data_IF_126841355435
#
_entry.id   IF_126841355435
#
_cell.length_a   1.000
_cell.length_b   1.000
_cell.length_c   1.000
_cell.angle_alpha   90.00
_cell.angle_beta   90.00
_cell.angle_gamma   90.00
#
_symmetry.space_group_name_H-M   'P 1'
#
loop_
_entity.id
_entity.type
_entity.pdbx_description
1 polymer ?
#
# COMPACT_ATOMS: atom_id res chain seq x y z
N UNK A 1 10.86 -21.06 -2.16
CA UNK A 1 10.41 -19.76 -0.79
C UNK A 1 9.42 -18.67 -1.51
N UNK A 2 8.82 -18.69 -0.94
CA UNK A 2 8.00 -17.23 -1.46
C UNK A 2 7.85 -15.75 -0.80
N UNK A 3 8.09 -15.53 -0.51
CA UNK A 3 8.52 -13.98 0.12
C UNK A 3 7.07 -13.11 -0.58
N UNK A 4 6.01 -13.32 0.81
CA UNK A 4 5.09 -11.92 0.25
C UNK A 4 6.14 -10.78 0.76
N UNK A 5 5.19 -9.61 0.07
CA UNK A 5 5.59 -8.04 0.93
C UNK A 5 6.38 -7.27 0.58
N UNK A 6 7.10 -7.52 -1.34
CA UNK A 6 8.08 -6.46 -1.50
C UNK A 6 7.16 -5.39 -2.18
N UNK A 7 7.87 -4.04 -2.60
CA UNK A 7 7.38 -2.85 -2.88
C UNK A 7 8.38 -2.71 -4.44
N UNK A 8 7.74 -2.68 -5.79
CA UNK A 8 8.51 -2.64 -7.23
C UNK A 8 8.33 -0.86 -7.44
N UNK A 9 9.86 -0.46 -7.47
CA UNK A 9 9.78 0.86 -8.20
C UNK A 9 9.21 0.57 -9.78
N UNK A 10 8.56 1.18 -10.10
CA UNK A 10 7.93 1.58 -11.74
C UNK A 10 8.70 3.24 -11.92
N UNK A 11 9.18 2.64 -13.49
CA UNK A 11 10.07 3.92 -13.57
C UNK A 11 9.27 5.06 -13.62
N UNK A 12 9.29 6.53 -13.02
CA UNK A 12 8.51 7.43 -13.01
C UNK A 12 6.88 7.50 -12.31
N UNK A 13 6.67 6.40 -12.02
CA UNK A 13 5.58 5.99 -11.48
C UNK A 13 5.69 6.11 -10.16
N UNK A 14 3.94 5.77 -9.24
CA UNK A 14 4.50 5.07 -8.19
C UNK A 14 4.95 3.92 -7.98
N UNK A 15 5.65 3.43 -6.83
CA UNK A 15 5.93 1.91 -6.66
C UNK A 15 4.49 0.98 -6.62
N UNK A 16 4.64 0.26 -6.90
CA UNK A 16 3.26 -1.09 -6.41
C UNK A 16 3.74 -1.82 -4.99
N UNK A 17 3.16 -1.63 -4.29
CA UNK A 17 3.20 -2.29 -3.03
C UNK A 17 2.68 -3.73 -2.89
N UNK A 18 3.25 -4.29 -1.71
CA UNK A 18 3.02 -6.18 -1.30
C UNK A 18 2.65 -7.01 -2.52
N UNK A 19 3.78 -6.95 -3.62
CA UNK A 19 3.33 -7.63 -4.56
C UNK A 19 3.57 -9.61 -4.47
N UNK A 20 2.64 -10.51 -4.85
CA UNK A 20 3.17 -11.52 -5.11
C UNK A 20 4.51 -11.79 -5.69
N UNK A 21 5.80 -12.42 -5.48
CA UNK A 21 6.69 -13.17 -5.55
C UNK A 21 6.53 -14.48 -6.56
N UNK A 22 7.02 -14.70 -7.97
CA UNK A 22 6.93 -15.79 -8.52
C UNK A 22 8.36 -16.49 -9.36
N UNK A 23 8.21 -17.59 -9.30
CA UNK A 23 9.05 -17.99 -10.01
C UNK A 23 8.67 -18.39 -11.66
N UNK A 24 7.31 -17.85 -11.65
CA UNK A 24 6.63 -17.94 -13.14
C UNK A 24 7.65 -17.18 -13.96
N UNK A 25 8.03 -17.48 -15.04
CA UNK A 25 8.68 -16.51 -16.27
C UNK A 25 7.68 -15.44 -16.94
N UNK A 26 7.45 -14.33 -16.23
CA UNK A 26 6.90 -13.26 -16.55
C UNK A 26 7.49 -12.94 -17.55
N UNK A 27 6.90 -12.32 -19.18
CA UNK A 27 7.62 -11.89 -20.45
C UNK A 27 5.95 -10.74 -20.72
N UNK A 28 6.72 -9.83 -21.80
CA UNK A 28 5.44 -8.93 -21.95
C UNK A 28 4.39 -9.76 -22.90
N UNK A 29 4.35 -11.14 -23.16
CA UNK A 29 3.42 -11.95 -23.45
C UNK A 29 2.47 -12.19 -22.60
N UNK A 30 2.67 -12.46 -21.39
CA UNK A 30 1.63 -12.80 -20.36
C UNK A 30 1.71 -11.87 -19.15
N UNK A 31 2.29 -10.77 -19.18
CA UNK A 31 2.13 -9.61 -18.74
C UNK A 31 0.47 -9.15 -18.92
N UNK A 32 -0.06 -8.98 -17.73
CA UNK A 32 -1.66 -8.57 -17.72
C UNK A 32 -2.26 -9.32 -17.59
N UNK A 33 -1.86 -10.98 -17.75
CA UNK A 33 -2.66 -12.40 -17.85
C UNK A 33 -2.97 -12.52 -16.47
N UNK A 34 -3.21 -13.75 -15.70
CA UNK A 34 -4.05 -14.14 -14.56
C UNK A 34 -2.60 -14.89 -14.02
N UNK A 35 -2.47 -14.74 -12.73
CA UNK A 35 -1.55 -15.69 -11.66
C UNK A 35 -2.48 -16.33 -11.28
N UNK A 36 -2.14 -17.81 -11.70
CA UNK A 36 -3.07 -19.09 -10.73
C UNK A 36 -2.38 -19.86 -9.65
N UNK A 37 -3.16 -20.17 -9.22
CA UNK A 37 -2.35 -21.50 -8.27
C UNK A 37 -2.84 -22.75 -8.84
N UNK A 38 -2.20 -24.03 -8.25
CA UNK A 38 -2.79 -25.16 -8.58
C UNK A 38 -3.78 -25.91 -8.96
N UNK A 39 -4.46 -25.20 -8.10
CA UNK A 39 -6.23 -25.95 -7.90
C UNK A 39 -7.02 -24.50 -9.41
N UNK A 40 -6.39 -23.79 -10.30
CA UNK A 40 -6.80 -22.92 -11.04
C UNK A 40 -7.28 -22.16 -11.03
N UNK A 41 -6.92 -21.37 -8.89
CA UNK A 41 -7.42 -20.29 -8.78
C UNK A 41 -6.53 -18.72 -9.07
N UNK A 42 -7.23 -17.83 -9.47
CA UNK A 42 -6.18 -16.62 -9.83
C UNK A 42 -6.31 -16.01 -8.42
N UNK A 43 -5.38 -15.71 -8.01
CA UNK A 43 -4.15 -15.79 -7.22
C UNK A 43 -3.71 -13.87 -7.56
N UNK A 44 -3.62 -13.43 -8.68
CA UNK A 44 -3.24 -12.36 -8.98
C UNK A 44 -3.24 -12.05 -10.62
N UNK A 45 -3.10 -10.81 -10.99
CA UNK A 45 -2.38 -10.25 -11.92
C UNK A 45 -0.69 -9.70 -12.43
N UNK A 46 -0.02 -10.59 -13.47
CA UNK A 46 1.20 -10.48 -13.89
C UNK A 46 1.16 -9.09 -13.96
N UNK A 47 2.35 -8.42 -13.44
CA UNK A 47 2.92 -7.25 -13.61
C UNK A 47 4.59 -6.82 -14.31
N UNK A 48 4.59 -5.99 -15.56
CA UNK A 48 5.63 -6.45 -16.55
C UNK A 48 6.90 -6.32 -15.32
N UNK A 49 7.94 -6.85 -15.68
CA UNK A 49 9.34 -7.19 -15.39
C UNK A 49 10.16 -5.88 -14.63
N UNK A 50 10.68 -5.99 -13.49
CA UNK A 50 11.64 -5.39 -13.31
C UNK A 50 13.34 -5.62 -13.91
N UNK A 51 13.98 -4.97 -15.02
CA UNK A 51 14.34 -5.34 -15.84
C UNK A 51 15.62 -5.71 -14.98
N UNK A 52 15.79 -5.77 -13.69
CA UNK A 52 17.18 -6.21 -13.62
C UNK A 52 16.84 -7.30 -12.40
N UNK A 53 15.63 -7.77 -12.20
CA UNK A 53 15.20 -9.40 -11.66
C UNK A 53 15.41 -10.61 -12.51
N UNK A 54 16.40 -11.00 -12.40
CA UNK A 54 16.56 -12.46 -13.31
C UNK A 54 15.82 -13.28 -12.29
N UNK A 55 14.73 -14.17 -12.92
CA UNK A 55 14.19 -15.40 -13.10
C UNK A 55 13.24 -14.78 -11.96
N UNK A 56 12.80 -14.08 -11.29
CA UNK A 56 11.85 -13.11 -10.40
C UNK A 56 10.88 -12.72 -10.84
N UNK A 57 9.94 -12.81 -11.26
CA UNK A 57 8.09 -12.69 -11.68
C UNK A 57 7.33 -11.67 -10.46
N UNK A 58 6.47 -10.64 -10.82
CA UNK A 58 6.02 -10.19 -9.93
C UNK A 58 4.28 -10.25 -10.36
N UNK A 59 3.48 -10.44 -9.43
CA UNK A 59 1.75 -9.87 -9.64
C UNK A 59 1.08 -9.59 -8.61
N UNK A 60 0.26 -8.37 -8.88
CA UNK A 60 -0.70 -7.49 -8.32
C UNK A 60 -1.83 -8.51 -7.93
N UNK A 61 -1.93 -8.90 -6.49
CA UNK A 61 -2.80 -10.05 -5.63
C UNK A 61 -4.20 -9.63 -6.14
N UNK A 62 -4.87 -10.80 -6.11
CA UNK A 62 -6.30 -10.39 -7.05
C UNK A 62 -7.14 -9.56 -5.99
N UNK A 63 -7.30 -9.29 -4.94
CA UNK A 63 -8.18 -8.77 -3.85
C UNK A 63 -7.43 -7.16 -4.26
N UNK A 64 -6.42 -6.90 -4.66
CA UNK A 64 -6.31 -5.39 -5.25
C UNK A 64 -6.39 -5.26 -6.27
N UNK A 65 -6.34 -6.06 -7.57
CA UNK A 65 -6.88 -5.90 -8.61
C UNK A 65 -8.61 -5.65 -7.94
N UNK A 66 -9.31 -6.36 -7.53
CA UNK A 66 -10.70 -6.57 -7.87
C UNK A 66 -11.31 -5.06 -7.11
N UNK A 67 -10.69 -4.80 -5.89
CA UNK A 67 -10.75 -3.45 -4.83
C UNK A 67 -10.68 -2.24 -6.36
N UNK A 68 -9.59 -2.48 -6.55
CA UNK A 68 -9.37 -0.78 -8.10
C UNK A 68 -10.13 -1.33 -9.20
N UNK A 69 -10.47 -2.48 -9.67
CA UNK A 69 -11.28 -2.68 -10.97
C UNK A 69 -12.79 -2.20 -10.61
N UNK A 70 -12.79 -2.29 -9.20
CA UNK A 70 -14.18 -2.07 -9.05
C UNK A 70 -14.50 -0.05 -8.72
N UNK A 71 -13.46 0.44 -8.43
CA UNK A 71 -13.26 1.58 -8.22
C UNK A 71 -13.61 2.43 -9.39
N UNK A 72 -12.51 2.07 -10.71
CA UNK A 72 -12.46 1.92 -11.99
C UNK A 72 -13.88 2.43 -12.70
N UNK A 73 -14.23 1.24 -12.56
CA UNK A 73 -15.76 1.06 -13.25
C UNK A 73 -16.87 1.55 -12.72
N UNK A 74 -16.76 2.10 -11.00
CA UNK A 74 -17.89 2.48 -10.39
C UNK A 74 -17.34 4.39 -10.35
N UNK A 75 -16.40 5.27 -10.54
CA UNK A 75 -15.80 6.23 -10.65
C UNK A 75 -15.08 7.43 -11.31
N UNK A 76 -14.90 6.05 -12.45
CA UNK A 76 -13.95 6.57 -13.71
C UNK A 76 -12.15 6.91 -12.96
N UNK A 77 -12.12 6.58 -11.87
CA UNK A 77 -10.63 6.72 -11.62
C UNK A 77 -10.75 6.26 -9.97
N UNK A 78 -9.30 6.03 -9.51
CA UNK A 78 -8.90 5.47 -8.19
C UNK A 78 -8.38 6.65 -7.39
N UNK A 79 -9.34 7.05 -6.39
CA UNK A 79 -8.72 8.21 -5.45
C UNK A 79 -8.63 7.63 -4.11
N UNK A 80 -7.66 8.44 -3.79
CA UNK A 80 -7.12 8.23 -2.33
C UNK A 80 -6.73 9.67 -1.41
N UNK A 81 -7.41 8.75 -0.18
CA UNK A 81 -7.01 10.03 0.81
C UNK A 81 -5.57 10.21 1.15
N UNK A 82 -5.34 11.32 1.38
CA UNK A 82 -3.77 11.80 1.95
C UNK A 82 -3.93 12.55 3.26
N UNK A 83 -2.54 12.10 4.10
CA UNK A 83 -2.30 12.03 5.40
C UNK A 83 -1.41 13.11 5.39
N UNK A 84 -1.06 13.35 4.05
CA UNK A 84 0.44 14.69 3.73
C UNK A 84 2.18 14.26 4.65
N UNK A 85 1.74 12.68 4.88
CA UNK A 85 3.19 12.31 5.43
C UNK A 85 3.84 11.46 4.36
N UNK A 86 5.20 11.23 4.22
CA UNK A 86 5.59 10.22 3.72
C UNK A 86 5.95 9.13 4.57
N UNK A 87 6.07 8.12 4.34
CA UNK A 87 6.25 6.49 4.86
C UNK A 87 6.87 5.72 4.88
N UNK A 88 8.21 4.44 4.95
CA UNK A 88 8.85 4.22 4.88
C UNK A 88 8.69 2.86 5.95
N UNK A 89 8.66 1.21 5.49
CA UNK A 89 8.37 0.34 6.19
C UNK A 89 9.80 0.28 6.94
N UNK A 90 9.85 -0.04 8.22
CA UNK A 90 10.70 -0.15 9.38
C UNK A 90 10.38 -1.70 10.36
N UNK A 91 11.45 -1.77 10.89
CA UNK A 91 11.64 -3.00 12.04
C UNK A 91 11.40 -2.17 12.97
N UNK A 92 10.07 -2.10 13.77
CA UNK A 92 9.43 -1.76 15.11
C UNK A 92 9.26 -2.75 16.02
N UNK A 93 9.86 -3.21 17.18
CA UNK A 93 9.93 -4.31 18.19
C UNK A 93 8.28 -4.19 18.31
N UNK A 94 7.33 -3.59 18.73
CA UNK A 94 6.16 -3.30 19.63
C UNK A 94 5.07 -3.42 17.86
N UNK A 95 5.47 -3.03 17.60
CA UNK A 95 4.22 -3.37 16.15
C UNK A 95 4.03 -4.64 15.68
N UNK A 96 2.79 -5.08 15.46
CA UNK A 96 2.40 -6.32 15.22
C UNK A 96 3.27 -7.32 14.04
N UNK A 97 3.71 -8.15 14.21
CA UNK A 97 4.98 -8.87 13.23
C UNK A 97 6.08 -7.76 12.58
N UNK A 98 6.55 -7.20 14.16
CA UNK A 98 7.76 -6.91 14.37
C UNK A 98 8.08 -5.54 13.23
N UNK A 99 7.31 -4.80 11.97
CA UNK A 99 7.39 -3.79 11.20
C UNK A 99 6.58 -2.74 11.34
N UNK A 100 6.84 -1.68 11.12
CA UNK A 100 5.36 -0.77 10.58
C UNK A 100 5.88 0.30 9.46
N UNK A 101 4.48 1.05 8.87
CA UNK A 101 5.11 2.45 8.16
C UNK A 101 5.31 3.44 8.85
N UNK A 102 7.02 3.68 9.16
CA UNK A 102 7.52 5.26 10.04
C UNK A 102 7.08 5.79 8.99
N UNK A 103 6.94 7.55 9.95
CA UNK A 103 6.80 8.58 9.45
C UNK A 103 8.72 9.05 8.79
N UNK A 104 8.64 9.20 8.26
CA UNK A 104 10.04 9.65 7.12
C UNK A 104 10.19 11.22 6.96
N UNK A 105 8.91 11.83 6.12
CA UNK A 105 9.16 13.19 6.23
C UNK A 105 7.19 13.32 6.28
N UNK A 106 7.02 14.84 7.34
CA UNK A 106 5.64 15.32 7.33
C UNK A 106 5.58 16.87 6.51
N UNK A 107 5.08 16.76 5.37
CA UNK A 107 4.63 17.92 4.52
C UNK A 107 4.11 18.54 5.52
N UNK A 108 3.84 20.10 4.84
CA UNK A 108 3.09 21.94 5.45
C UNK A 108 1.62 21.26 5.91
N UNK A 109 1.32 20.38 4.06
CA UNK A 109 0.18 20.31 4.38
C UNK A 109 -0.45 19.11 4.94
N UNK A 110 0.18 18.38 5.99
CA UNK A 110 -0.14 17.43 7.14
C UNK A 110 -1.36 17.27 6.97
N UNK A 111 -2.42 15.84 6.92
CA UNK A 111 -3.76 15.83 7.63
C UNK A 111 -3.93 16.22 9.74
N UNK A 112 -2.94 15.75 10.18
CA UNK A 112 -2.60 16.09 11.41
C UNK A 112 -1.55 16.52 11.92
N UNK A 113 -1.08 16.27 13.79
CA UNK A 113 0.45 16.39 13.90
C UNK A 113 0.85 14.97 14.45
N UNK A 114 1.06 14.88 13.03
CA UNK A 114 2.42 13.52 12.89
C UNK A 114 3.61 14.40 13.64
N UNK A 115 5.10 13.36 13.59
CA UNK A 115 6.00 13.38 13.49
C UNK A 115 7.08 12.54 12.86
N UNK A 116 8.54 13.03 12.59
CA UNK A 116 9.41 11.87 11.29
C UNK A 116 9.45 10.65 12.93
N UNK A 117 9.29 9.68 12.21
CA UNK A 117 9.45 8.63 13.69
C UNK A 117 8.54 7.56 14.38
N UNK A 118 6.58 8.63 13.65
CA UNK A 118 5.46 7.75 14.27
C UNK A 118 5.34 6.89 13.30
N UNK A 119 5.44 5.40 14.05
CA UNK A 119 4.84 4.05 13.13
C UNK A 119 3.55 3.94 13.17
N UNK A 120 2.70 4.14 12.18
CA UNK A 120 1.74 4.18 12.03
C UNK A 120 1.25 2.51 12.15
N UNK A 121 0.11 2.11 13.11
CA UNK A 121 -0.49 1.27 13.41
C UNK A 121 -2.04 1.17 13.07
N UNK A 122 -2.95 2.14 13.49
CA UNK A 122 -4.14 1.96 12.84
C UNK A 122 -4.48 3.24 12.13
N UNK A 123 -5.91 3.25 11.16
CA UNK A 123 -6.28 4.37 10.55
C UNK A 123 -7.63 4.16 10.82
N UNK A 124 -8.78 4.53 11.57
CA UNK A 124 -9.72 4.73 11.75
C UNK A 124 -10.12 3.07 12.49
N UNK A 125 -11.05 2.25 12.00
CA UNK A 125 -11.08 1.05 12.69
C UNK A 125 -10.60 -0.14 11.98
N UNK A 126 -9.42 -0.08 10.84
CA UNK A 126 -8.15 -0.62 9.90
C UNK A 126 -6.85 -0.72 10.65
N UNK A 127 -6.45 -1.69 11.26
CA UNK A 127 -5.10 -2.28 11.28
C UNK A 127 -4.59 -1.81 10.51
N UNK A 128 -2.94 -1.37 10.42
CA UNK A 128 -2.19 -0.83 9.69
C UNK A 128 -0.70 -2.03 9.97
N UNK A 129 -0.50 -2.92 8.95
CA UNK A 129 0.55 -3.69 8.65
C UNK A 129 1.39 -3.38 7.01
N UNK A 130 0.52 -2.97 6.32
CA UNK A 130 1.47 -3.27 5.33
C UNK A 130 0.76 -2.09 4.29
N UNK A 131 1.77 -1.28 3.76
CA UNK A 131 1.33 -0.33 2.62
C UNK A 131 -0.20 -0.34 1.53
N UNK A 132 0.03 -1.52 1.65
CA UNK A 132 -1.42 -1.49 1.10
C UNK A 132 -2.80 -1.41 2.03
N UNK A 133 -2.73 -1.91 3.26
CA UNK A 133 -3.29 -1.82 4.30
C UNK A 133 -3.19 0.45 4.81
N UNK A 134 -2.45 1.04 4.31
CA UNK A 134 -2.44 1.84 4.62
C UNK A 134 -3.75 2.73 3.46
N UNK A 135 -3.51 2.18 2.37
CA UNK A 135 -3.96 2.58 1.04
C UNK A 135 -5.16 2.04 1.14
N UNK A 136 -5.63 0.76 1.40
CA UNK A 136 -6.99 0.58 1.88
C UNK A 136 -8.07 1.45 2.82
N UNK A 137 -6.92 1.92 4.31
CA UNK A 137 -7.97 2.86 4.69
C UNK A 137 -7.69 4.03 4.59
N UNK A 138 -6.97 4.59 3.73
CA UNK A 138 -7.26 5.96 2.84
C UNK A 138 -7.76 6.25 1.34
N UNK A 139 -8.97 5.05 1.90
CA UNK A 139 -9.64 5.58 0.37
C UNK A 139 -10.29 6.74 0.32
N UNK A 140 -10.95 6.88 -1.09
CA UNK A 140 -11.91 8.17 -1.39
C UNK A 140 -13.02 8.70 -0.23
N UNK A 141 -13.77 7.72 0.37
CA UNK A 141 -14.47 8.26 1.28
C UNK A 141 -13.99 8.63 2.82
N UNK A 142 -12.83 8.80 3.05
CA UNK A 142 -12.01 9.15 3.97
C UNK A 142 -11.35 10.72 3.84
N UNK A 143 -11.47 10.96 2.65
CA UNK A 143 -11.04 12.61 2.47
C UNK A 143 -12.01 13.39 2.95
N UNK A 144 -11.81 14.38 3.51
CA UNK A 144 -12.55 15.46 4.35
C UNK A 144 -13.34 15.50 5.50
N UNK A 145 -13.04 13.99 5.75
CA UNK A 145 -13.58 13.81 7.11
C UNK A 145 -12.82 13.33 8.17
N UNK A 146 -13.23 13.64 9.52
CA UNK A 146 -12.33 13.25 10.59
C UNK A 146 -12.17 11.69 10.56
N UNK A 147 -10.92 11.32 10.77
CA UNK A 147 -10.56 9.85 11.18
C UNK A 147 -9.25 9.87 12.31
N UNK A 148 -9.48 9.00 13.46
CA UNK A 148 -8.06 9.00 14.38
C UNK A 148 -7.19 7.83 13.56
N UNK A 149 -6.07 8.70 13.34
CA UNK A 149 -4.36 7.47 13.44
C UNK A 149 -4.08 7.38 14.62
N UNK A 150 -3.87 6.57 15.05
CA UNK A 150 -2.82 5.45 15.91
C UNK A 150 -1.46 5.67 15.48
N UNK A 151 -0.30 6.34 16.09
CA UNK A 151 0.47 5.69 16.13
C UNK A 151 1.46 5.26 16.88
N UNK A 152 2.93 4.71 17.05
CA UNK A 152 3.23 4.66 18.03
C UNK A 152 4.49 5.60 18.18
N UNK A 153 4.90 6.38 19.19
CA UNK A 153 5.87 7.75 19.38
C UNK A 153 6.65 7.45 20.10
N UNK A 154 7.91 6.86 19.19
CA UNK A 154 8.98 5.84 20.63
C UNK A 154 8.05 4.82 21.03
N UNK A 155 7.65 5.07 22.58
CA UNK A 155 7.32 3.79 23.67
C UNK A 155 5.87 3.77 24.10
N UNK A 156 5.13 4.98 23.44
CA UNK A 156 3.99 5.36 23.60
C UNK A 156 2.94 5.41 22.48
N UNK A 157 1.86 4.69 22.74
CA UNK A 157 0.81 4.78 21.48
C UNK A 157 0.09 6.43 21.63
N UNK A 158 0.18 7.05 20.83
CA UNK A 158 -0.67 7.90 20.51
C UNK A 158 -2.03 8.21 19.30
N UNK A 159 -2.93 9.06 20.09
CA UNK A 159 -4.42 9.17 18.56
C UNK A 159 -4.19 10.68 18.61
N UNK A 160 -3.51 10.74 16.89
CA UNK A 160 -3.96 11.74 16.22
C UNK A 160 -5.25 11.82 15.22
N UNK A 161 -5.74 12.75 15.80
CA UNK A 161 -7.13 13.47 15.19
C UNK A 161 -6.49 13.92 13.65
N UNK A 162 -7.33 13.38 12.73
CA UNK A 162 -6.53 13.51 11.15
C UNK A 162 -8.11 14.00 10.29
N UNK A 163 -7.67 15.05 9.21
CA UNK A 163 -8.52 15.45 8.48
C UNK A 163 -7.80 15.14 6.95
N UNK A 164 -8.04 13.96 6.04
CA UNK A 164 -7.19 13.57 4.43
C UNK A 164 -7.70 14.42 4.70
N UNK A 165 -6.62 14.68 3.11
CA UNK A 165 -7.59 15.57 1.43
C UNK A 165 -7.47 14.20 0.64
N UNK A 166 -8.37 14.65 -0.35
CA UNK A 166 -8.17 13.55 -1.62
C UNK A 166 -7.27 14.09 -2.33
N UNK A 167 -6.37 13.41 -2.54
CA UNK A 167 -5.62 13.00 -3.93
C UNK A 167 -5.86 12.68 -5.06
N UNK A 168 -6.12 12.98 -6.18
CA UNK A 168 -6.39 12.07 -7.26
C UNK A 168 -4.37 11.18 -7.45
N UNK A 169 -4.65 10.22 -7.71
CA UNK A 169 -3.70 9.65 -8.76
C UNK A 169 -4.35 9.11 -9.66
N UNK A 170 -3.37 9.89 -11.29
CA UNK A 170 -3.19 9.88 -12.19
C UNK A 170 -3.09 8.63 -12.82
N UNK A 171 -3.52 8.19 -13.66
CA UNK A 171 -3.51 7.01 -14.57
C UNK A 171 -2.67 7.63 -15.76
#
# INVERSE_FOLDING_TARGET
MSGLKRSLPTGDKQAIFDVIQTDAAINPGNSGGPLVNVDGQVIGVNTAIVPEADGIGFAVPADTVAEVVHELITYGAVERASLGVSVARRVVDRAPGGHALVVTAVRDNSAGTFEPGDAIVAVGDRDIHSQNDLLRALRRDVANRKVTVVVLRGDHEVSIECRPRSVRTFG
#
